data_IF_436000712393
#
_entry.id   IF_436000712393
#
_cell.length_a   1.000
_cell.length_b   1.000
_cell.length_c   1.000
_cell.angle_alpha   90.00
_cell.angle_beta   90.00
_cell.angle_gamma   90.00
#
_symmetry.space_group_name_H-M   'P 1'
#
loop_
_entity.id
_entity.type
_entity.pdbx_description
1 polymer ?
#
# COMPACT_ATOMS: atom_id res chain seq x y z
N UNK A 1 -10.36 32.35 17.16
CA UNK A 1 -11.37 31.26 17.67
C UNK A 1 -10.79 29.92 16.40
N UNK A 2 -10.10 29.31 17.22
CA UNK A 2 -9.77 27.87 16.87
C UNK A 2 -10.32 27.06 15.64
N UNK A 3 -9.36 26.88 14.39
CA UNK A 3 -9.64 26.10 13.52
C UNK A 3 -8.63 25.40 13.37
N UNK A 4 -8.88 24.55 14.67
CA UNK A 4 -6.99 23.62 14.61
C UNK A 4 -7.93 22.09 14.70
N UNK A 5 -8.04 22.26 13.30
CA UNK A 5 -8.44 21.04 12.89
C UNK A 5 -7.73 19.41 12.93
N UNK A 6 -7.88 18.85 13.81
CA UNK A 6 -6.95 17.49 14.35
C UNK A 6 -6.34 16.93 12.80
N UNK A 7 -4.44 17.59 12.71
CA UNK A 7 -4.62 16.29 11.31
C UNK A 7 -4.88 15.05 11.48
N UNK A 8 -5.37 14.30 10.19
CA UNK A 8 -6.07 13.41 10.56
C UNK A 8 -5.35 12.28 11.26
N UNK A 9 -6.03 11.62 12.35
CA UNK A 9 -5.31 10.54 13.36
C UNK A 9 -4.27 9.60 12.64
N UNK A 10 -2.88 10.75 12.68
CA UNK A 10 -2.22 9.38 12.97
C UNK A 10 -2.02 8.37 13.60
N UNK A 11 -2.44 6.77 13.42
CA UNK A 11 -2.89 6.20 13.80
C UNK A 11 -1.35 4.98 13.54
N UNK A 12 -0.87 5.17 14.81
CA UNK A 12 0.87 3.71 14.77
C UNK A 12 0.43 2.33 14.88
N UNK A 13 0.65 1.38 13.94
CA UNK A 13 0.19 -0.30 13.79
C UNK A 13 1.25 -0.60 13.72
N UNK A 14 1.56 -1.79 14.52
CA UNK A 14 2.29 -2.94 14.26
C UNK A 14 2.39 -3.38 13.15
N UNK A 15 3.40 -3.69 11.92
CA UNK A 15 3.25 -4.28 11.07
C UNK A 15 4.51 -5.34 10.89
N UNK A 16 4.11 -6.48 11.13
CA UNK A 16 4.73 -8.11 11.28
C UNK A 16 5.41 -7.99 10.15
N UNK A 17 7.07 -8.83 10.19
CA UNK A 17 7.42 -9.02 8.96
C UNK A 17 7.00 -10.00 7.98
N UNK A 18 6.41 -10.84 8.50
CA UNK A 18 5.36 -12.24 7.45
C UNK A 18 4.10 -10.79 7.17
N UNK A 19 3.76 -10.32 6.98
CA UNK A 19 2.87 -9.33 6.66
C UNK A 19 3.20 -8.58 5.44
N UNK A 20 4.43 -8.26 5.29
CA UNK A 20 4.88 -7.06 4.27
C UNK A 20 5.31 -8.12 3.22
N UNK A 21 5.16 -7.38 1.91
CA UNK A 21 4.84 -8.38 0.43
C UNK A 21 5.12 -7.22 -0.36
N UNK A 22 5.41 -7.50 -1.26
CA UNK A 22 6.11 -6.74 -2.61
C UNK A 22 5.26 -6.99 -3.87
N UNK A 23 5.66 -6.05 -4.92
CA UNK A 23 4.35 -5.79 -5.93
C UNK A 23 3.70 -6.73 -6.54
N UNK A 24 4.78 -8.51 -6.87
CA UNK A 24 3.71 -9.32 -7.24
C UNK A 24 2.63 -10.19 -6.45
N UNK A 25 2.89 -9.79 -5.10
CA UNK A 25 1.25 -10.22 -4.38
C UNK A 25 0.38 -9.17 -4.41
N UNK A 26 1.13 -8.05 -4.25
CA UNK A 26 0.28 -6.98 -4.78
C UNK A 26 -0.49 -7.08 -5.95
N UNK A 27 -0.12 -7.51 -7.01
CA UNK A 27 -0.48 -8.03 -8.53
C UNK A 27 -1.26 -9.08 -8.26
N UNK A 28 -0.96 -9.77 -8.06
CA UNK A 28 -2.18 -11.48 -7.65
C UNK A 28 -3.01 -10.99 -6.66
N UNK A 29 -3.46 -10.16 -5.52
CA UNK A 29 -4.61 -9.64 -4.93
C UNK A 29 -5.35 -8.91 -5.59
N UNK A 30 -4.54 -7.69 -6.41
CA UNK A 30 -5.53 -6.87 -7.30
C UNK A 30 -6.37 -7.07 -8.33
N UNK A 31 -5.82 -8.03 -8.53
CA UNK A 31 -5.68 -9.09 -9.95
C UNK A 31 -5.75 -8.53 -11.39
N UNK A 32 -3.91 -7.59 -11.28
CA UNK A 32 -4.12 -6.43 -11.98
C UNK A 32 -2.67 -6.87 -11.82
N UNK A 33 -1.95 -6.53 -13.73
CA UNK A 33 -0.21 -6.26 -13.75
C UNK A 33 0.34 -5.16 -13.40
N UNK A 34 1.61 -5.60 -13.43
CA UNK A 34 2.45 -4.45 -12.80
C UNK A 34 2.46 -2.86 -13.38
N UNK A 35 2.37 -3.13 -14.69
CA UNK A 35 1.93 -1.86 -15.03
C UNK A 35 0.83 -0.81 -14.84
N UNK A 36 -0.56 -1.81 -14.66
CA UNK A 36 -1.48 -1.02 -14.02
C UNK A 36 -1.28 -0.77 -12.49
N UNK A 37 -0.38 -1.59 -11.67
CA UNK A 37 -0.19 -1.46 -10.44
C UNK A 37 0.53 -0.21 -10.31
N UNK A 38 1.90 0.27 -10.93
CA UNK A 38 2.33 1.31 -10.88
C UNK A 38 2.12 2.45 -11.90
N UNK A 39 1.23 2.36 -12.30
CA UNK A 39 -0.34 3.64 -12.88
C UNK A 39 -0.76 4.36 -11.59
N UNK A 40 -1.82 3.35 -10.79
CA UNK A 40 -2.40 3.30 -9.43
C UNK A 40 -1.50 3.89 -8.66
N UNK A 41 -0.63 3.29 -8.47
CA UNK A 41 0.24 3.95 -7.65
C UNK A 41 0.51 5.58 -7.50
N UNK A 42 0.87 6.01 -8.89
CA UNK A 42 1.23 6.76 -9.60
C UNK A 42 0.24 8.53 -9.49
N UNK A 43 -1.31 7.40 -9.39
CA UNK A 43 -2.16 8.45 -9.33
C UNK A 43 -2.94 8.18 -7.86
N UNK A 44 -2.15 7.89 -6.74
CA UNK A 44 -2.32 7.88 -5.18
C UNK A 44 -3.82 6.76 -5.13
N UNK A 45 -4.11 6.23 -6.24
CA UNK A 45 -5.35 4.69 -6.16
C UNK A 45 -4.38 3.53 -5.37
N UNK A 46 -3.38 3.58 -4.94
CA UNK A 46 -3.15 2.53 -4.28
C UNK A 46 -1.27 3.38 -3.78
N UNK A 47 -1.74 2.87 -2.15
CA UNK A 47 -0.48 3.86 -1.49
C UNK A 47 0.05 2.69 -1.09
N UNK A 48 1.62 2.43 -1.43
CA UNK A 48 2.49 1.36 -0.41
C UNK A 48 3.03 2.09 0.79
N UNK A 49 3.32 1.73 1.83
CA UNK A 49 4.08 1.50 2.82
C UNK A 49 5.54 1.85 2.83
N UNK A 50 6.49 2.15 1.76
CA UNK A 50 7.66 1.93 1.26
C UNK A 50 7.96 1.95 -0.02
N UNK A 51 8.42 2.31 -0.36
CA UNK A 51 9.91 2.38 -1.76
C UNK A 51 10.89 2.04 -1.61
N UNK A 52 11.42 0.63 -2.05
CA UNK A 52 13.38 0.22 -1.70
C UNK A 52 13.69 0.73 -2.38
N UNK A 53 14.96 0.74 -2.38
CA UNK A 53 16.48 1.01 -3.36
C UNK A 53 16.28 -0.07 -4.56
N UNK A 54 16.28 0.79 -5.70
CA UNK A 54 15.77 -0.30 -6.93
C UNK A 54 14.73 -0.35 -7.38
N UNK A 55 13.54 0.86 -7.36
CA UNK A 55 11.95 0.80 -7.39
C UNK A 55 11.02 -0.53 -6.85
N UNK A 56 11.47 -1.12 -6.27
CA UNK A 56 10.22 -2.22 -5.45
C UNK A 56 9.65 -1.46 -4.38
N UNK A 57 8.43 -2.08 -4.38
CA UNK A 57 7.26 -1.52 -3.42
C UNK A 57 6.92 -2.40 -2.23
N UNK A 58 6.74 -2.10 -1.41
CA UNK A 58 6.58 -2.87 -0.03
C UNK A 58 4.81 -2.28 0.44
N UNK A 59 3.93 -2.66 0.51
CA UNK A 59 3.37 -3.27 1.00
C UNK A 59 2.66 -3.85 2.43
N UNK A 60 1.84 -3.65 3.17
CA UNK A 60 1.09 -4.23 3.96
C UNK A 60 -0.18 -5.83 3.76
N UNK A 61 -0.15 -6.72 3.75
CA UNK A 61 -1.40 -7.66 3.49
C UNK A 61 -2.21 -7.31 3.69
N UNK A 62 -2.35 -6.69 5.31
CA UNK A 62 -3.33 -6.21 5.36
C UNK A 62 -4.72 -5.71 4.42
N UNK A 63 -4.24 -4.76 3.93
CA UNK A 63 -4.12 -3.24 2.98
C UNK A 63 -4.98 -3.95 1.35
N UNK A 64 -4.28 -5.25 1.25
CA UNK A 64 -4.42 -5.47 0.09
C UNK A 64 -6.23 -6.26 0.08
N UNK A 65 -6.22 -6.33 -0.90
CA UNK A 65 -7.89 -7.12 -1.50
C UNK A 65 -7.64 -8.49 -0.48
N UNK A 66 -8.54 -9.38 -0.37
CA UNK A 66 -8.39 -10.52 -0.47
C UNK A 66 -8.10 -11.29 -2.06
N UNK A 67 -7.70 -12.26 -1.94
CA UNK A 67 -7.16 -12.62 -3.47
C UNK A 67 -8.56 -13.21 -4.07
N UNK A 68 -8.21 -12.52 -5.05
CA UNK A 68 -9.55 -12.70 -5.87
C UNK A 68 -10.03 -14.29 -6.73
N UNK A 69 -10.93 -15.52 -6.26
CA UNK A 69 -10.68 -16.84 -6.66
C UNK A 69 -10.68 -16.65 -8.20
#
# INVERSE_FOLDING_TARGET
MDDDQPIGQWQPRTIWPGQLVGSRVACERYGIDRSTLTRRIKSGDIVPLARLDGAAYVFDLSDLPAERP
#
